data_IF_347745257019
#
_entry.id   IF_347745257019
#
_cell.length_a   1.000
_cell.length_b   1.000
_cell.length_c   1.000
_cell.angle_alpha   90.00
_cell.angle_beta   90.00
_cell.angle_gamma   90.00
#
_symmetry.space_group_name_H-M   'P 1'
#
loop_
_entity.id
_entity.type
_entity.pdbx_description
1 polymer ?
#
# COMPACT_ATOMS: atom_id res chain seq x y z
N UNK A 1 13.44 14.32 -12.64
CA UNK A 1 15.42 14.37 -12.24
C UNK A 1 15.32 14.22 -10.31
N UNK A 2 16.18 14.00 -10.24
CA UNK A 2 16.64 13.45 -8.95
C UNK A 2 16.44 14.56 -8.36
N UNK A 3 16.29 15.79 -8.10
CA UNK A 3 16.23 17.20 -7.40
C UNK A 3 14.90 17.07 -7.10
N UNK A 4 14.52 16.93 -8.21
CA UNK A 4 12.50 16.90 -7.53
C UNK A 4 12.28 15.61 -7.04
N UNK A 5 12.77 14.64 -7.15
CA UNK A 5 12.12 13.50 -6.40
C UNK A 5 13.16 13.49 -5.03
N UNK A 6 14.29 14.33 -4.95
CA UNK A 6 14.71 14.86 -3.42
C UNK A 6 13.71 15.65 -2.83
N UNK A 7 13.21 16.77 -3.53
CA UNK A 7 12.68 17.40 -3.16
C UNK A 7 10.99 17.00 -2.33
N UNK A 8 10.49 16.13 -2.75
CA UNK A 8 9.23 15.43 -2.81
C UNK A 8 9.97 14.42 -1.25
N UNK A 9 10.91 13.77 -1.56
CA UNK A 9 10.87 13.06 -0.11
C UNK A 9 11.40 13.87 1.00
N UNK A 10 11.89 15.40 0.98
CA UNK A 10 11.76 16.17 1.50
C UNK A 10 10.70 16.56 2.55
N UNK A 11 9.67 17.00 1.64
CA UNK A 11 8.70 17.51 1.93
C UNK A 11 7.18 16.68 2.62
N UNK A 12 7.49 15.45 1.94
CA UNK A 12 7.13 14.19 3.04
C UNK A 12 7.68 14.18 4.57
N UNK A 13 9.22 14.25 4.59
CA UNK A 13 9.65 14.13 5.80
C UNK A 13 9.41 15.25 6.56
N UNK A 14 8.99 16.69 6.33
CA UNK A 14 8.56 17.63 6.74
C UNK A 14 7.01 17.32 7.27
N UNK A 15 6.07 16.68 6.34
CA UNK A 15 4.89 16.50 6.89
C UNK A 15 4.58 15.00 7.97
N UNK A 16 5.52 15.11 8.98
CA UNK A 16 5.63 14.33 9.93
C UNK A 16 5.26 13.36 9.84
N UNK A 17 5.41 12.26 8.73
CA UNK A 17 6.23 11.16 9.26
C UNK A 17 6.72 10.25 10.07
N UNK A 18 6.49 9.96 11.01
CA UNK A 18 7.53 8.94 11.98
C UNK A 18 7.83 7.80 11.87
N UNK A 19 7.38 6.85 10.71
CA UNK A 19 7.69 5.80 10.55
C UNK A 19 8.53 5.68 9.67
N UNK A 20 9.72 5.00 9.48
CA UNK A 20 10.69 5.02 8.47
C UNK A 20 11.02 3.35 8.34
N UNK A 21 10.85 3.08 6.92
CA UNK A 21 11.15 1.62 6.35
C UNK A 21 12.80 1.54 6.53
N UNK A 22 13.79 0.38 6.02
CA UNK A 22 14.61 0.24 5.40
C UNK A 22 15.12 0.71 4.35
N UNK A 23 13.97 1.06 3.41
CA UNK A 23 14.50 1.84 2.18
C UNK A 23 14.11 3.33 2.41
N UNK A 24 13.43 3.83 3.25
CA UNK A 24 13.39 5.35 3.77
C UNK A 24 11.78 5.53 3.93
N UNK A 25 11.13 6.61 3.62
CA UNK A 25 9.90 6.98 4.60
C UNK A 25 9.24 6.45 3.77
N UNK A 26 7.62 5.73 4.21
CA UNK A 26 6.23 5.69 3.44
C UNK A 26 5.90 6.39 2.45
N UNK A 27 5.69 6.10 0.99
CA UNK A 27 4.86 7.45 0.07
C UNK A 27 3.28 6.60 -0.06
N UNK A 28 2.38 7.35 -0.47
CA UNK A 28 0.81 7.21 -0.57
C UNK A 28 0.56 6.23 -2.15
N UNK A 29 0.15 5.06 -2.10
CA UNK A 29 0.42 4.29 -2.87
C UNK A 29 -0.32 4.23 -3.92
N UNK A 30 -1.87 5.17 -4.11
CA UNK A 30 -2.61 5.34 -5.12
C UNK A 30 -2.38 7.08 -5.30
N UNK A 31 -1.54 7.65 -5.83
CA UNK A 31 -1.88 9.14 -6.00
C UNK A 31 -2.68 9.69 -6.82
N UNK A 32 -3.82 8.92 -7.72
CA UNK A 32 -4.47 9.15 -8.50
C UNK A 32 -6.02 8.96 -8.19
N UNK A 33 -6.09 8.67 -6.36
CA UNK A 33 -6.97 8.22 -5.85
C UNK A 33 -7.85 9.28 -5.68
N UNK A 34 -9.39 9.01 -5.72
CA UNK A 34 -10.56 9.90 -5.37
C UNK A 34 -10.88 10.48 -3.97
N UNK A 35 -10.77 9.25 -3.37
CA UNK A 35 -11.17 9.74 -1.73
C UNK A 35 -10.62 8.41 -0.98
N UNK A 36 -11.33 8.10 0.35
CA UNK A 36 -11.08 7.08 0.81
C UNK A 36 -12.23 6.62 2.18
N UNK A 37 -13.02 5.53 1.52
CA UNK A 37 -13.95 5.29 2.37
C UNK A 37 -13.86 5.23 3.73
N UNK A 38 -13.04 4.53 3.92
CA UNK A 38 -13.05 3.60 4.80
C UNK A 38 -10.95 3.93 5.95
N UNK A 39 -11.12 4.17 6.91
CA UNK A 39 -9.78 4.14 8.04
C UNK A 39 -9.50 3.75 8.67
N UNK A 40 -8.51 3.27 9.34
CA UNK A 40 -7.93 1.94 10.21
C UNK A 40 -9.01 2.58 11.28
N UNK A 41 -9.40 1.71 11.69
CA UNK A 41 -10.03 1.42 13.14
C UNK A 41 -11.15 0.52 13.41
N UNK A 42 -11.49 0.20 14.68
CA UNK A 42 -12.50 -1.04 14.82
C UNK A 42 -12.06 -2.34 14.27
N UNK A 43 -12.93 -2.92 13.61
CA UNK A 43 -12.44 -4.25 12.75
C UNK A 43 -11.41 -4.01 11.47
N UNK A 44 -11.43 -2.65 10.84
CA UNK A 44 -10.96 -2.32 9.68
C UNK A 44 -9.11 -2.68 10.15
N UNK A 45 -8.47 -3.30 9.62
CA UNK A 45 -7.05 -2.81 9.99
C UNK A 45 -6.29 -1.82 9.01
N UNK A 46 -6.80 -1.40 7.84
CA UNK A 46 -6.01 -0.63 6.69
C UNK A 46 -7.00 0.21 6.52
N UNK A 47 -6.59 1.09 5.50
CA UNK A 47 -7.01 2.51 4.70
C UNK A 47 -7.76 1.50 3.36
N UNK A 48 -9.33 1.67 2.83
CA UNK A 48 -9.84 1.71 1.88
C UNK A 48 -9.89 2.93 0.85
N UNK A 49 -8.86 2.53 -0.35
CA UNK A 49 -8.41 4.18 -1.08
C UNK A 49 -9.33 3.40 -2.39
N UNK A 50 -10.12 4.53 -2.49
CA UNK A 50 -10.96 4.55 -3.84
C UNK A 50 -10.43 5.61 -5.32
N UNK A 51 -10.67 5.03 -6.07
CA UNK A 51 -10.65 5.06 -7.45
C UNK A 51 -10.75 4.80 -8.22
N UNK A 52 -10.76 4.50 -9.69
CA UNK A 52 -11.50 3.82 -10.97
C UNK A 52 -10.80 2.71 -11.17
N UNK A 53 -11.37 1.95 -11.31
CA UNK A 53 -10.74 0.34 -11.75
C UNK A 53 -9.26 0.96 -13.08
N UNK A 54 -8.59 -0.36 -12.61
CA UNK A 54 -7.02 0.59 -13.61
C UNK A 54 -6.54 1.08 -12.81
N UNK A 55 -6.95 1.77 -11.32
CA UNK A 55 -5.82 3.09 -11.45
C UNK A 55 -4.45 2.61 -10.78
N UNK A 56 -3.40 3.60 -11.15
CA UNK A 56 -2.28 2.36 -10.85
C UNK A 56 -1.98 2.48 -9.35
N UNK A 57 -1.49 1.58 -8.65
CA UNK A 57 -0.92 0.92 -7.16
C UNK A 57 0.87 0.94 -7.76
N UNK A 58 1.47 1.41 -6.53
CA UNK A 58 2.56 1.92 -6.54
C UNK A 58 3.31 1.34 -5.66
N UNK A 59 4.28 0.75 -5.10
CA UNK A 59 5.05 0.85 -3.72
C UNK A 59 5.41 1.67 -3.12
N UNK A 60 4.57 1.56 -1.43
CA UNK A 60 4.70 2.25 -0.52
C UNK A 60 6.12 2.68 0.14
N UNK A 61 6.77 1.60 -0.56
CA UNK A 61 8.33 1.83 0.31
C UNK A 61 9.28 0.79 -0.36
N UNK A 62 10.27 0.90 -1.07
CA UNK A 62 11.18 -0.30 -1.46
C UNK A 62 11.19 -1.49 -0.63
N UNK A 63 11.63 -2.78 -1.30
CA UNK A 63 11.67 -3.50 -0.63
C UNK A 63 11.39 -5.31 -1.64
N UNK A 64 10.94 -6.64 -0.71
CA UNK A 64 11.15 -7.79 -1.79
C UNK A 64 9.38 -7.94 -1.54
N UNK A 65 8.93 -8.49 -2.35
CA UNK A 65 7.85 -8.73 -2.48
C UNK A 65 7.74 -10.33 -2.12
N UNK A 66 7.08 -10.02 -1.23
CA UNK A 66 6.50 -12.03 -0.36
C UNK A 66 6.02 -12.32 -0.64
N UNK A 67 4.50 -11.71 -1.58
CA UNK A 67 3.36 -12.50 -1.52
C UNK A 67 2.80 -11.84 -3.05
N UNK A 68 2.53 -12.26 -4.09
CA UNK A 68 1.53 -11.61 -5.64
C UNK A 68 1.14 -12.64 -6.26
N UNK A 69 -0.20 -12.66 -5.77
CA UNK A 69 -1.03 -13.26 -6.80
C UNK A 69 -2.56 -13.28 -5.92
N UNK A 70 -3.34 -14.30 -6.46
CA UNK A 70 -4.72 -14.58 -5.79
C UNK A 70 -4.70 -14.84 -4.53
N UNK A 71 -5.68 -14.29 -3.27
CA UNK A 71 -5.99 -14.53 -1.67
C UNK A 71 -7.64 -15.20 -2.17
N UNK A 72 -7.84 -16.16 -1.94
CA UNK A 72 -9.43 -16.49 -1.57
C UNK A 72 -10.00 -15.86 -0.73
N UNK A 73 -11.14 -15.64 -0.61
CA UNK A 73 -11.97 -15.56 0.67
C UNK A 73 -12.15 -16.86 1.25
N UNK A 74 -12.43 -16.79 2.53
CA UNK A 74 -12.17 -17.69 3.52
C UNK A 74 -11.18 -18.40 4.09
N UNK A 75 -10.09 -17.85 3.86
CA UNK A 75 -8.74 -17.87 4.23
C UNK A 75 -8.90 -16.64 5.62
N UNK A 76 -9.20 -15.85 5.84
CA UNK A 76 -9.84 -15.01 6.66
C UNK A 76 -9.49 -13.64 6.02
N UNK A 77 -8.83 -13.45 4.88
CA UNK A 77 -8.40 -12.19 4.78
C UNK A 77 -9.29 -12.12 2.76
N UNK A 78 -9.59 -12.49 2.29
CA UNK A 78 -10.43 -12.44 0.89
C UNK A 78 -9.71 -11.10 -0.06
N UNK A 79 -8.45 -11.22 0.05
CA UNK A 79 -7.54 -10.11 -0.51
C UNK A 79 -7.68 -10.11 -1.84
N UNK A 80 -8.34 -11.17 -2.43
CA UNK A 80 -8.30 -11.43 -4.02
C UNK A 80 -6.83 -11.44 -4.75
N UNK A 81 -6.17 -10.61 -5.69
CA UNK A 81 -5.34 -10.24 -6.21
C UNK A 81 -4.35 -9.21 -5.19
N UNK A 82 -3.45 -9.70 -4.58
CA UNK A 82 -2.82 -8.74 -3.67
C UNK A 82 -1.44 -8.77 -3.32
N UNK A 83 -0.67 -8.22 -3.21
CA UNK A 83 0.78 -7.44 -3.13
C UNK A 83 1.35 -7.39 -1.71
N UNK A 84 2.16 -8.17 -1.23
CA UNK A 84 2.94 -8.01 0.28
C UNK A 84 4.02 -7.58 -0.30
N UNK A 85 4.84 -6.65 0.69
CA UNK A 85 6.11 -5.78 0.15
C UNK A 85 6.73 -6.01 2.09
N UNK A 86 7.63 -6.63 2.04
CA UNK A 86 8.76 -6.93 3.28
C UNK A 86 9.80 -5.92 2.69
N UNK A 87 9.74 -4.21 3.58
CA UNK A 87 10.46 -3.13 3.90
C UNK A 87 11.48 -3.65 4.51
N UNK A 88 11.97 -4.54 5.27
CA UNK A 88 13.21 -4.43 6.66
C UNK A 88 12.54 -3.60 7.28
N UNK A 89 13.31 -4.30 8.30
CA UNK A 89 13.02 -3.52 9.45
C UNK A 89 12.08 -3.97 10.22
N UNK A 90 11.39 -4.76 9.82
CA UNK A 90 10.00 -5.64 10.30
C UNK A 90 9.02 -4.74 9.74
N UNK A 91 9.09 -3.80 8.78
CA UNK A 91 7.82 -3.21 8.31
C UNK A 91 7.62 -4.03 7.06
N UNK A 92 6.03 -3.85 6.88
CA UNK A 92 5.50 -4.64 5.70
C UNK A 92 4.60 -4.05 5.40
N UNK A 93 3.94 -3.91 3.73
CA UNK A 93 2.92 -3.13 3.22
C UNK A 93 2.17 -4.20 2.93
N UNK A 94 0.42 -4.29 2.39
CA UNK A 94 -0.30 -5.18 2.00
C UNK A 94 -1.34 -4.37 0.99
N UNK A 95 -1.27 -4.79 -0.12
CA UNK A 95 -2.24 -4.19 -1.13
C UNK A 95 -2.90 -4.66 -1.90
N UNK A 96 -4.13 -4.69 -1.36
CA UNK A 96 -5.56 -5.93 -2.10
C UNK A 96 -6.29 -5.42 -2.97
N UNK A 97 -7.40 -6.55 -3.54
CA UNK A 97 -8.57 -6.34 -3.90
C UNK A 97 -8.01 -5.51 -5.65
N UNK A 98 -6.40 -5.93 -6.20
CA UNK A 98 -6.04 -5.65 -7.33
C UNK A 98 -6.94 -6.03 -8.22
N UNK A 99 -6.74 -5.45 -9.85
CA UNK A 99 -7.11 -5.89 -11.01
C UNK A 99 -6.50 -6.64 -10.89
N UNK A 100 -5.46 -6.23 -11.09
CA UNK A 100 -3.97 -6.98 -11.98
C UNK A 100 -2.46 -6.49 -11.55
N UNK A 101 -1.60 -7.66 -11.68
CA UNK A 101 -0.23 -7.08 -11.05
C UNK A 101 1.23 -7.48 -12.17
N UNK A 102 2.06 -6.22 -11.03
CA UNK A 102 2.88 -6.05 -12.48
C UNK A 102 4.17 -6.87 -12.09
N UNK A 103 3.79 -7.11 -10.37
CA UNK A 103 5.34 -8.07 -9.87
C UNK A 103 4.66 -9.35 -9.42
N UNK A 104 5.86 -10.21 -8.87
CA UNK A 104 5.61 -11.65 -8.66
C UNK A 104 6.59 -11.35 -7.00
N UNK A 105 6.30 -12.82 -6.75
CA UNK A 105 6.82 -12.86 -5.61
C UNK A 105 8.29 -13.02 -5.93
N UNK A 106 9.25 -12.68 -4.69
CA UNK A 106 10.63 -12.38 -4.94
C UNK A 106 11.09 -11.72 -5.65
N UNK A 107 10.15 -10.99 -5.88
CA UNK A 107 11.02 -9.04 -6.81
C UNK A 107 10.82 -8.64 -5.94
N UNK A 108 12.61 -7.79 -6.23
CA UNK A 108 13.07 -6.42 -5.36
C UNK A 108 11.95 -5.21 -5.89
N UNK A 109 11.38 -4.92 -5.22
CA UNK A 109 11.21 -3.45 -5.96
C UNK A 109 11.43 -1.98 -5.52
N UNK A 110 11.64 -1.14 -6.06
CA UNK A 110 11.98 0.66 -5.53
C UNK A 110 10.33 1.06 -4.94
N UNK A 111 10.48 2.14 -4.20
CA UNK A 111 9.43 3.16 -3.86
C UNK A 111 9.09 3.61 -5.11
N UNK A 112 7.60 3.84 -5.20
CA UNK A 112 6.80 3.75 -5.92
C UNK A 112 7.08 3.68 -7.15
N UNK A 113 7.66 2.42 -7.54
CA UNK A 113 7.23 1.46 -8.66
C UNK A 113 5.93 0.68 -8.71
N UNK A 114 5.74 0.78 -9.75
CA UNK A 114 4.07 0.10 -10.09
C UNK A 114 4.12 -1.52 -9.87
N UNK A 115 3.00 -1.59 -9.38
CA UNK A 115 3.01 -3.09 -8.79
C UNK A 115 1.71 -3.61 -9.06
N UNK A 116 0.84 -3.36 -9.62
CA UNK A 116 -0.85 -3.10 -9.81
C UNK A 116 -1.34 -2.49 -10.07
N UNK A 117 -3.37 -3.04 -10.03
CA UNK A 117 -4.02 -1.74 -11.45
C UNK A 117 -5.18 -2.11 -9.67
N UNK A 118 -5.71 -0.88 -9.45
CA UNK A 118 -6.93 -1.22 -8.61
C UNK A 118 -7.91 -1.87 -8.75
N UNK A 119 -8.88 -2.52 -8.21
CA UNK A 119 -9.54 -3.30 -8.94
C UNK A 119 -10.87 -3.67 -7.69
N UNK A 120 -11.63 -4.90 -7.28
CA UNK A 120 -12.45 -5.24 -6.91
C UNK A 120 -12.54 -6.79 -6.73
N UNK A 121 -11.33 -7.19 -7.04
CA UNK A 121 -11.27 -8.80 -6.60
C UNK A 121 -11.29 -9.66 -5.47
N UNK A 122 -11.50 -10.95 -5.04
CA UNK A 122 -11.55 -11.01 -3.54
C UNK A 122 -12.99 -10.24 -3.00
N UNK A 123 -12.82 -9.91 -1.34
CA UNK A 123 -13.45 -9.86 -1.11
C UNK A 123 -14.00 -8.35 -1.27
N UNK A 124 -14.75 -7.69 -1.81
CA UNK A 124 -14.86 -6.11 -2.34
C UNK A 124 -16.16 -5.68 -2.59
N UNK A 125 -16.45 -5.23 -2.25
CA UNK A 125 -18.39 -4.32 -2.63
C UNK A 125 -18.05 -3.11 -3.60
N UNK A 126 -16.78 -3.04 -4.49
CA UNK A 126 -16.51 -1.58 -4.73
C UNK A 126 -14.90 -1.39 -5.08
N UNK A 127 -14.76 -0.66 -6.32
CA UNK A 127 -13.56 -1.04 -6.96
C UNK A 127 -12.53 0.24 -5.48
N UNK A 128 -11.62 -0.56 -5.05
CA UNK A 128 -11.09 0.46 -4.48
C UNK A 128 -9.12 -0.10 -3.73
N UNK A 129 -8.23 0.13 -2.86
CA UNK A 129 -7.64 -0.88 -2.58
C UNK A 129 -7.49 -0.91 -1.31
N UNK A 130 -7.41 -1.56 -0.54
CA UNK A 130 -7.08 -2.39 0.64
C UNK A 130 -5.98 -2.23 1.29
N UNK A 131 -5.34 -1.35 1.48
CA UNK A 131 -3.85 -1.05 2.37
C UNK A 131 -3.90 -0.96 3.37
N UNK A 132 -2.85 -1.67 3.76
CA UNK A 132 -2.40 -1.77 5.07
C UNK A 132 -0.31 -1.82 5.11
N UNK A 133 -0.40 -1.16 6.88
CA UNK A 133 0.94 -1.25 6.90
C UNK A 133 1.16 -2.07 8.92
N UNK A 134 2.26 -2.65 8.21
CA UNK A 134 2.11 -3.52 9.63
C UNK A 134 4.28 -3.21 10.15
N UNK A 135 4.23 -3.18 11.33
CA UNK A 135 5.36 -3.48 11.98
C UNK A 135 5.10 -4.53 12.93
N UNK A 136 6.48 -5.57 11.93
CA UNK A 136 6.61 -7.05 12.98
C UNK A 136 5.66 -7.37 13.56
N UNK A 137 4.47 -7.79 12.51
CA UNK A 137 3.34 -8.50 12.80
C UNK A 137 1.88 -7.59 13.01
N UNK A 138 2.17 -6.55 13.83
CA UNK A 138 1.21 -5.52 14.25
C UNK A 138 1.08 -4.76 13.22
N UNK A 139 -0.43 -4.45 13.32
CA UNK A 139 -1.00 -2.99 12.33
C UNK A 139 -0.51 -1.86 12.87
N UNK A 140 -0.26 -0.86 11.60
CA UNK A 140 -0.12 0.44 12.17
C UNK A 140 -0.98 1.10 11.42
N UNK A 141 -1.62 2.23 11.92
CA UNK A 141 -3.10 2.76 11.53
C UNK A 141 -2.41 3.93 9.82
N UNK A 142 -2.86 3.47 9.27
CA UNK A 142 -2.42 4.81 7.60
C UNK A 142 -2.11 6.21 8.24
N UNK A 143 -3.44 6.73 9.11
CA UNK A 143 -3.66 7.71 9.06
C UNK A 143 -2.58 8.61 10.03
N UNK A 144 -1.97 7.83 11.02
CA UNK A 144 -0.82 8.16 11.63
C UNK A 144 0.41 8.15 10.71
N UNK A 145 0.44 7.29 9.31
CA UNK A 145 1.83 7.61 8.32
C UNK A 145 1.41 8.91 7.40
N UNK A 146 0.31 9.35 7.28
CA UNK A 146 -0.04 9.56 5.91
C UNK A 146 -1.20 11.17 6.91
N UNK A 147 -1.05 11.65 7.55
CA UNK A 147 -2.05 12.71 8.45
C UNK A 147 -2.63 13.77 7.62
N UNK A 148 -2.19 14.10 6.66
CA UNK A 148 -2.50 15.08 5.54
C UNK A 148 -3.70 14.24 4.42
N UNK A 149 -3.75 13.06 4.80
CA UNK A 149 -4.81 12.14 3.75
C UNK A 149 -6.35 12.09 4.44
N UNK A 150 -6.12 11.81 5.88
CA UNK A 150 -7.49 11.67 6.28
C UNK A 150 -8.16 13.00 6.68
#
# INVERSE_FOLDING_TARGET
PRRQRQMCIRDRVTSGTKYITGSGRFIWPVPNYRYCSRWYGGRHKGVDICASAGTPIYASAGGTVTKAGYNKAGAGTGYGYSVIINHGGGYSSVYAHCLSLTVSAGQTVKQGQLIGYLGSTGRSTGNHCHFEIRLNGSYIPPQNVFPGKK
#
